data_IF_506389784491
#
_entry.id   IF_506389784491
#
_cell.length_a   1.000
_cell.length_b   1.000
_cell.length_c   1.000
_cell.angle_alpha   90.00
_cell.angle_beta   90.00
_cell.angle_gamma   90.00
#
_symmetry.space_group_name_H-M   'P 1'
#
loop_
_entity.id
_entity.type
_entity.pdbx_description
1 polymer ?
#
# COMPACT_ATOMS: atom_id res chain seq x y z
N UNK A 1 11.65 58.40 25.63
CA UNK A 1 12.70 58.06 25.11
C UNK A 1 12.42 56.41 24.37
N UNK A 2 12.65 56.16 23.14
CA UNK A 2 12.83 55.60 22.41
C UNK A 2 13.24 54.56 22.34
N UNK A 3 12.97 52.98 22.29
CA UNK A 3 13.25 52.25 21.20
C UNK A 3 12.16 50.90 20.83
N UNK A 4 11.96 50.68 19.32
CA UNK A 4 11.27 49.62 18.38
C UNK A 4 11.91 48.54 18.44
N UNK A 5 11.14 47.41 18.77
CA UNK A 5 11.39 46.41 17.52
C UNK A 5 10.56 45.04 17.89
N UNK A 6 10.34 44.63 17.33
CA UNK A 6 9.39 44.45 16.27
C UNK A 6 9.08 42.68 15.88
N UNK A 7 8.01 42.72 15.31
CA UNK A 7 8.00 41.50 14.47
C UNK A 7 7.93 40.01 15.28
N UNK A 8 7.58 39.26 14.85
CA UNK A 8 5.89 38.36 14.28
C UNK A 8 5.47 36.49 14.67
N UNK A 9 4.04 36.65 15.33
CA UNK A 9 3.52 35.26 15.37
C UNK A 9 3.03 35.01 14.48
N UNK A 10 3.10 35.03 13.19
CA UNK A 10 1.56 34.25 12.84
C UNK A 10 1.06 32.88 13.09
N UNK A 11 -0.05 33.34 13.79
CA UNK A 11 -1.31 31.79 14.23
C UNK A 11 -1.23 31.51 13.17
N UNK A 12 -0.71 29.76 13.26
CA UNK A 12 -1.58 29.43 11.87
C UNK A 12 -2.85 29.04 12.37
N UNK A 13 -3.61 28.93 11.56
CA UNK A 13 -4.94 28.60 11.44
C UNK A 13 -5.17 27.32 10.92
N UNK A 14 -5.93 26.58 11.97
CA UNK A 14 -6.42 24.96 11.34
C UNK A 14 -7.30 25.15 10.47
N UNK A 15 -7.28 24.38 9.05
CA UNK A 15 -7.97 24.75 8.32
C UNK A 15 -8.60 23.44 7.92
N UNK A 16 -8.98 22.46 9.05
CA UNK A 16 -9.11 21.29 8.61
C UNK A 16 -11.45 21.16 8.74
N UNK A 17 -11.70 22.27 8.42
CA UNK A 17 -13.72 22.16 8.74
C UNK A 17 -13.61 23.28 7.48
N UNK A 18 -14.82 22.41 6.63
CA UNK A 18 -15.65 23.38 5.72
C UNK A 18 -15.05 23.59 3.91
N UNK A 19 -14.25 22.80 3.40
CA UNK A 19 -14.65 23.31 2.06
C UNK A 19 -15.75 23.44 0.84
N UNK A 20 -17.09 22.84 1.61
CA UNK A 20 -18.01 22.52 1.26
C UNK A 20 -18.77 23.92 1.04
N UNK A 21 -18.23 24.81 1.89
CA UNK A 21 -18.74 26.14 2.03
C UNK A 21 -18.01 27.16 0.71
N UNK A 22 -17.22 26.87 0.14
CA UNK A 22 -16.76 27.11 -0.91
C UNK A 22 -17.44 27.10 -2.52
N UNK A 23 -18.49 26.86 -2.24
CA UNK A 23 -19.02 26.93 -3.82
C UNK A 23 -19.98 27.42 -4.00
N UNK A 24 -19.73 28.33 -4.96
CA UNK A 24 -20.66 29.70 -5.19
C UNK A 24 -22.10 29.49 -5.65
N UNK A 25 -22.93 29.88 -4.94
CA UNK A 25 -24.77 29.56 -5.08
C UNK A 25 -25.08 29.51 -6.58
N UNK A 26 -24.15 30.02 -7.39
CA UNK A 26 -24.26 30.28 -8.93
C UNK A 26 -23.98 29.23 -9.83
N UNK A 27 -23.89 28.37 -9.36
CA UNK A 27 -23.77 27.01 -10.49
C UNK A 27 -24.67 26.19 -10.82
N UNK A 28 -25.73 26.14 -10.87
CA UNK A 28 -26.70 25.65 -11.25
C UNK A 28 -27.61 26.18 -12.25
N UNK A 29 -26.84 27.50 -12.63
CA UNK A 29 -28.03 28.28 -13.92
C UNK A 29 -27.61 27.69 -15.29
N UNK A 30 -26.53 26.90 -15.62
CA UNK A 30 -26.50 26.86 -17.23
C UNK A 30 -26.50 25.62 -17.68
N UNK A 31 -27.03 24.50 -16.78
CA UNK A 31 -27.57 23.57 -16.97
C UNK A 31 -28.91 22.96 -17.99
N UNK A 32 -29.57 24.51 -18.17
CA UNK A 32 -30.72 24.02 -18.84
C UNK A 32 -30.55 24.27 -20.39
N UNK A 33 -29.69 24.95 -20.99
CA UNK A 33 -29.82 25.23 -22.60
C UNK A 33 -28.96 24.07 -23.29
N UNK A 34 -28.57 23.04 -22.87
CA UNK A 34 -27.43 22.13 -23.34
C UNK A 34 -28.20 20.83 -23.80
N UNK A 35 -29.36 20.34 -23.06
CA UNK A 35 -30.07 19.25 -23.23
C UNK A 35 -30.62 18.90 -25.09
N UNK A 36 -30.27 19.68 -25.84
CA UNK A 36 -30.62 19.55 -27.25
C UNK A 36 -29.50 19.12 -28.20
N UNK A 37 -29.17 18.41 -28.04
CA UNK A 37 -27.87 17.31 -28.93
C UNK A 37 -27.49 16.08 -28.81
N UNK A 38 -28.15 15.23 -29.15
CA UNK A 38 -27.56 13.69 -29.34
C UNK A 38 -27.74 12.54 -28.63
N UNK A 39 -29.02 11.87 -28.92
CA UNK A 39 -28.82 10.90 -28.15
C UNK A 39 -28.48 9.37 -28.68
N UNK A 40 -26.85 9.80 -29.36
CA UNK A 40 -26.10 8.60 -29.24
C UNK A 40 -24.46 8.95 -29.11
N UNK A 41 -24.30 9.48 -28.21
CA UNK A 41 -23.02 10.01 -28.12
C UNK A 41 -22.41 9.30 -26.03
N UNK A 42 -21.49 8.77 -26.02
CA UNK A 42 -21.72 7.58 -24.63
C UNK A 42 -21.57 9.15 -23.90
N UNK A 43 -22.04 8.90 -22.61
CA UNK A 43 -21.79 10.41 -21.35
C UNK A 43 -20.63 10.45 -21.11
N UNK A 44 -19.56 11.31 -21.72
CA UNK A 44 -18.25 11.90 -21.02
C UNK A 44 -18.28 11.73 -20.10
N UNK A 45 -19.53 12.47 -19.09
CA UNK A 45 -19.35 11.87 -17.59
C UNK A 45 -19.67 10.91 -16.92
N UNK A 46 -19.91 9.84 -17.32
CA UNK A 46 -19.86 8.30 -16.99
C UNK A 46 -18.50 7.58 -16.71
N UNK A 47 -17.04 8.58 -16.79
CA UNK A 47 -16.24 7.92 -17.11
C UNK A 47 -15.22 9.22 -16.65
N UNK A 48 -15.58 10.03 -15.84
CA UNK A 48 -14.36 10.72 -14.62
C UNK A 48 -14.33 9.90 -13.50
N UNK A 49 -13.23 9.47 -12.90
CA UNK A 49 -13.08 9.11 -12.01
C UNK A 49 -13.04 10.84 -10.87
N UNK A 50 -14.38 10.70 -9.83
CA UNK A 50 -14.29 11.79 -8.81
C UNK A 50 -14.10 11.15 -7.59
N UNK A 51 -13.58 9.96 -7.64
CA UNK A 51 -12.60 9.03 -5.69
C UNK A 51 -11.88 9.73 -5.58
N UNK A 52 -11.48 9.78 -4.62
CA UNK A 52 -9.98 10.58 -3.83
C UNK A 52 -9.20 9.05 -2.60
N UNK A 53 -8.72 9.10 -2.44
CA UNK A 53 -7.68 8.23 -1.84
C UNK A 53 -6.93 9.46 -0.74
N UNK A 54 -7.51 8.71 0.56
CA UNK A 54 -7.32 9.20 1.82
C UNK A 54 -6.06 8.39 2.52
N UNK A 55 -5.11 8.88 2.82
CA UNK A 55 -4.05 8.43 3.55
C UNK A 55 -3.62 8.61 5.00
N UNK A 56 -3.52 8.33 6.00
CA UNK A 56 -3.43 9.06 7.35
C UNK A 56 -1.83 8.76 7.74
N UNK A 57 -0.99 9.39 7.92
CA UNK A 57 0.60 8.75 9.09
C UNK A 57 0.00 8.15 10.56
N UNK A 58 0.33 7.34 10.61
CA UNK A 58 0.90 6.51 11.86
C UNK A 58 1.91 6.61 12.79
N UNK A 59 2.32 5.82 13.51
CA UNK A 59 3.29 4.84 14.02
C UNK A 59 3.85 3.61 13.02
N UNK A 60 4.87 2.94 13.06
CA UNK A 60 5.52 2.32 11.65
C UNK A 60 4.36 0.69 11.90
N UNK A 61 4.23 -0.04 11.07
CA UNK A 61 3.87 -1.16 10.83
C UNK A 61 4.39 -2.30 11.87
N UNK A 62 5.87 -1.98 11.88
CA UNK A 62 7.26 -3.46 12.37
C UNK A 62 7.08 -3.40 13.73
N UNK A 63 7.38 -3.94 14.67
CA UNK A 63 7.25 -3.89 16.25
C UNK A 63 8.98 -3.03 16.57
N UNK A 64 8.66 -2.34 17.46
CA UNK A 64 9.23 -1.70 17.88
C UNK A 64 10.92 -2.64 18.19
N UNK A 65 12.16 -2.81 17.47
CA UNK A 65 13.12 -3.51 17.54
C UNK A 65 14.19 -3.04 19.08
N UNK A 66 13.49 -2.83 20.14
CA UNK A 66 14.22 -2.30 21.10
C UNK A 66 13.94 -3.24 22.50
N UNK A 67 14.74 -4.63 21.92
CA UNK A 67 15.60 -5.31 22.87
C UNK A 67 16.31 -5.42 22.89
N UNK A 68 17.49 -4.55 23.69
CA UNK A 68 18.77 -5.20 24.05
C UNK A 68 19.61 -6.00 23.98
N UNK A 69 20.54 -6.73 23.63
CA UNK A 69 21.05 -7.92 24.35
C UNK A 69 20.62 -8.36 25.52
N UNK A 70 20.37 -7.61 26.53
CA UNK A 70 20.59 -7.98 27.75
C UNK A 70 19.01 -8.21 28.20
N UNK A 71 17.65 -7.67 27.42
CA UNK A 71 16.57 -7.98 27.73
C UNK A 71 15.86 -9.14 27.43
N UNK A 72 16.53 -10.06 26.64
CA UNK A 72 16.10 -11.34 26.05
C UNK A 72 15.67 -12.16 27.29
N UNK A 73 14.51 -12.50 27.76
CA UNK A 73 14.20 -13.87 28.17
C UNK A 73 13.49 -15.05 26.92
N UNK A 74 13.68 -16.30 27.08
CA UNK A 74 13.49 -17.57 26.15
C UNK A 74 11.61 -16.81 25.63
N UNK A 75 10.88 -16.49 26.13
CA UNK A 75 9.83 -15.63 26.46
C UNK A 75 9.33 -14.83 24.86
N UNK A 76 10.09 -13.93 24.67
CA UNK A 76 10.46 -12.86 23.50
C UNK A 76 10.79 -12.93 22.43
N UNK A 77 11.42 -14.54 21.91
CA UNK A 77 11.68 -15.13 21.02
C UNK A 77 10.58 -15.55 20.18
N UNK A 78 9.14 -15.55 20.48
CA UNK A 78 8.43 -16.09 19.71
C UNK A 78 7.66 -14.76 19.44
N UNK A 79 7.70 -13.16 19.70
CA UNK A 79 7.04 -12.53 19.25
C UNK A 79 8.22 -11.36 18.29
N UNK A 80 9.44 -12.17 18.24
CA UNK A 80 10.13 -11.79 16.96
C UNK A 80 9.95 -12.54 15.88
N UNK A 81 9.44 -13.07 15.73
CA UNK A 81 8.94 -14.10 14.26
C UNK A 81 7.82 -12.97 13.54
N UNK A 82 7.08 -12.55 14.25
CA UNK A 82 5.99 -11.80 13.91
C UNK A 82 6.55 -10.11 13.76
N UNK A 83 7.78 -9.82 12.70
CA UNK A 83 8.36 -8.47 12.55
C UNK A 83 6.92 -7.24 12.36
N UNK A 84 5.65 -7.59 12.39
CA UNK A 84 4.69 -6.61 12.21
C UNK A 84 3.41 -6.86 13.38
N UNK A 85 3.20 -5.26 13.45
CA UNK A 85 1.97 -5.34 15.21
C UNK A 85 1.21 -5.54 14.30
N UNK A 86 0.37 -6.72 15.62
CA UNK A 86 -1.32 -7.44 15.16
C UNK A 86 -2.25 -6.41 14.88
N UNK A 87 -2.49 -5.47 15.24
CA UNK A 87 -3.38 -4.10 14.80
C UNK A 87 -3.24 -3.94 13.41
N UNK A 88 -2.34 -4.79 12.59
CA UNK A 88 -2.30 -4.18 11.22
C UNK A 88 -3.00 -4.36 10.03
N UNK A 89 -3.34 -3.73 9.39
CA UNK A 89 -4.50 -4.50 8.26
C UNK A 89 -3.37 -4.61 7.12
N UNK A 90 -3.64 -5.75 6.23
CA UNK A 90 -2.96 -6.15 5.20
C UNK A 90 -3.24 -4.96 3.84
N UNK A 91 -3.78 -4.16 3.68
CA UNK A 91 -3.79 -3.11 3.11
C UNK A 91 -2.62 -2.24 3.62
N UNK A 92 -2.48 -1.87 5.04
CA UNK A 92 -1.28 -0.96 5.89
C UNK A 92 -0.30 -1.54 5.30
N UNK A 93 0.40 -2.70 4.91
CA UNK A 93 1.55 -3.32 4.82
C UNK A 93 1.70 -3.42 3.19
N UNK A 94 0.79 -3.08 2.39
CA UNK A 94 0.48 -3.20 1.11
C UNK A 94 0.83 -1.62 0.48
N UNK A 95 0.50 -0.61 1.09
CA UNK A 95 0.87 0.73 1.08
C UNK A 95 2.00 0.75 1.62
N UNK A 96 2.61 0.40 2.62
CA UNK A 96 3.91 0.61 3.15
C UNK A 96 4.87 0.30 1.72
N UNK A 97 4.47 -0.95 1.51
CA UNK A 97 5.53 -1.40 0.59
C UNK A 97 5.37 -0.50 -1.01
N UNK A 98 4.64 -0.25 -1.56
CA UNK A 98 4.47 0.73 -2.75
C UNK A 98 5.23 2.29 -1.81
N UNK A 99 4.94 2.53 -1.16
CA UNK A 99 5.21 3.68 -0.74
C UNK A 99 7.57 3.49 -0.32
N UNK A 100 7.76 2.35 0.53
CA UNK A 100 8.59 2.12 0.03
C UNK A 100 9.91 1.89 -1.13
N UNK A 101 8.76 1.43 -2.41
CA UNK A 101 9.00 1.17 -3.65
C UNK A 101 8.68 2.54 -4.21
N UNK A 102 8.41 3.60 -3.60
CA UNK A 102 8.47 4.84 -4.69
C UNK A 102 7.24 4.88 -5.73
N UNK A 103 6.30 3.97 -5.94
CA UNK A 103 5.12 3.28 -6.40
C UNK A 103 4.17 4.47 -6.26
N UNK A 104 3.39 5.27 -7.86
CA UNK A 104 2.49 5.87 -7.42
C UNK A 104 1.64 5.59 -6.79
N UNK A 105 0.74 6.18 -5.68
CA UNK A 105 -0.53 5.59 -4.83
C UNK A 105 -1.72 5.59 -5.64
N UNK A 106 -1.87 6.47 -7.07
CA UNK A 106 -3.36 6.60 -7.66
C UNK A 106 -3.41 5.21 -8.35
N UNK A 107 -2.29 4.18 -8.71
CA UNK A 107 -2.33 3.19 -8.99
C UNK A 107 -3.69 2.03 -8.29
N UNK A 108 -4.41 1.23 -9.77
CA UNK A 108 -4.90 0.54 -9.09
C UNK A 108 -4.47 -0.73 -8.53
N UNK A 109 -5.04 -1.87 -7.88
CA UNK A 109 -5.09 -2.83 -7.39
C UNK A 109 -5.64 -3.56 -7.06
N UNK A 110 -5.66 -5.05 -7.20
CA UNK A 110 -6.71 -5.94 -6.99
C UNK A 110 -6.24 -7.48 -6.22
N UNK A 111 -7.34 -8.22 -5.77
CA UNK A 111 -6.50 -8.95 -4.74
C UNK A 111 -6.94 -10.42 -5.71
N UNK A 112 -5.94 -11.02 -6.08
CA UNK A 112 -5.96 -12.71 -6.89
C UNK A 112 -5.60 -13.72 -6.14
N UNK A 113 -6.01 -14.78 -6.43
CA UNK A 113 -5.48 -15.93 -5.85
C UNK A 113 -4.03 -16.70 -6.46
N UNK A 114 -3.30 -16.81 -5.73
CA UNK A 114 -2.50 -17.60 -6.56
C UNK A 114 -1.62 -18.61 -5.87
N UNK A 115 -1.53 -20.43 -5.99
CA UNK A 115 -1.61 -21.32 -5.18
C UNK A 115 -2.31 -21.84 -3.90
N UNK A 116 -3.60 -21.01 -3.76
CA UNK A 116 -4.60 -20.97 -2.92
C UNK A 116 -4.33 -19.49 -2.10
N UNK A 117 -3.51 -19.17 -2.10
CA UNK A 117 -3.00 -17.48 -0.75
C UNK A 117 -3.84 -16.24 -1.97
N UNK A 118 -4.27 -15.80 -1.13
CA UNK A 118 -4.58 -14.32 -1.04
C UNK A 118 -3.49 -13.60 -1.80
N UNK A 119 -3.34 -12.46 -3.25
CA UNK A 119 -2.23 -11.51 -3.14
C UNK A 119 -2.71 -10.57 -3.94
N UNK A 120 -1.97 -9.30 -3.21
CA UNK A 120 -2.51 -7.88 -3.88
C UNK A 120 -1.64 -7.81 -5.33
N UNK A 121 -2.43 -7.48 -5.99
CA UNK A 121 -1.60 -7.41 -7.09
C UNK A 121 -2.04 -6.12 -7.28
N UNK A 122 -0.97 -5.19 -7.47
CA UNK A 122 -0.34 -3.61 -7.55
C UNK A 122 0.31 -3.19 -9.07
N UNK A 123 -0.93 -2.61 -9.70
CA UNK A 123 -0.29 -1.69 -10.79
C UNK A 123 -0.14 -2.75 -11.94
N UNK A 124 -0.85 -4.04 -11.73
CA UNK A 124 -0.75 -4.97 -13.31
C UNK A 124 0.69 -5.76 -13.47
N UNK A 125 1.10 -6.02 -11.87
CA UNK A 125 2.32 -6.83 -11.58
C UNK A 125 3.24 -5.82 -11.81
N UNK A 126 3.45 -4.75 -11.32
CA UNK A 126 4.43 -3.89 -10.86
C UNK A 126 4.50 -4.31 -9.43
N UNK A 127 4.11 -5.14 -8.47
CA UNK A 127 4.07 -5.14 -7.20
C UNK A 127 3.11 -6.30 -6.85
N UNK A 128 3.51 -7.27 -6.63
CA UNK A 128 2.79 -8.69 -5.78
C UNK A 128 2.91 -8.69 -4.57
N UNK A 129 2.09 -8.70 -3.69
CA UNK A 129 2.55 -8.94 -2.30
C UNK A 129 1.30 -9.45 -2.04
N UNK A 130 1.78 -10.63 -0.78
CA UNK A 130 1.49 -11.48 -0.48
C UNK A 130 1.89 -11.51 1.59
N UNK A 131 0.68 -11.33 2.15
CA UNK A 131 0.99 -11.65 3.24
C UNK A 131 -0.03 -12.56 4.01
N UNK A 132 0.16 -13.77 3.80
CA UNK A 132 -0.78 -15.07 4.01
C UNK A 132 0.40 -15.86 4.68
N UNK A 133 -0.21 -16.63 5.85
CA UNK A 133 0.49 -17.82 6.07
C UNK A 133 1.17 -19.19 5.74
N UNK A 134 2.13 -19.70 5.55
CA UNK A 134 2.53 -21.34 4.91
C UNK A 134 2.68 -21.09 3.50
N UNK A 135 2.78 -20.09 3.08
CA UNK A 135 3.04 -20.10 1.06
C UNK A 135 4.56 -21.13 1.18
N UNK A 136 4.20 -21.91 0.24
CA UNK A 136 5.10 -22.99 -0.77
C UNK A 136 6.08 -23.10 -1.82
N UNK A 137 6.45 -23.64 -2.31
CA UNK A 137 7.00 -23.62 -3.37
C UNK A 137 6.37 -23.67 -4.72
N UNK A 138 4.80 -24.21 -4.51
CA UNK A 138 3.89 -23.96 -5.25
C UNK A 138 3.45 -22.47 -5.85
N UNK A 139 3.85 -21.74 -4.89
CA UNK A 139 3.45 -20.38 -5.24
C UNK A 139 4.54 -20.14 -6.16
N UNK A 140 5.72 -20.09 -5.80
CA UNK A 140 6.68 -19.43 -7.16
C UNK A 140 6.74 -20.64 -8.15
N UNK A 141 6.38 -21.55 -7.89
CA UNK A 141 6.27 -22.57 -9.22
C UNK A 141 4.96 -21.89 -10.29
N UNK A 142 3.85 -21.44 -9.40
CA UNK A 142 2.57 -21.01 -10.08
C UNK A 142 2.94 -19.74 -10.64
N UNK A 143 3.58 -18.70 -9.87
CA UNK A 143 4.07 -17.40 -10.72
C UNK A 143 5.05 -17.47 -11.82
N UNK A 144 6.30 -18.17 -12.14
CA UNK A 144 6.79 -18.77 -12.94
C UNK A 144 6.54 -19.15 -14.28
N UNK A 145 4.94 -19.44 -14.15
CA UNK A 145 3.89 -19.98 -15.35
C UNK A 145 3.20 -18.97 -15.64
N UNK A 146 2.87 -17.62 -15.06
CA UNK A 146 2.58 -16.61 -15.66
C UNK A 146 2.85 -16.12 -16.92
N UNK A 147 2.20 -15.36 -17.94
CA UNK A 147 2.07 -15.35 -18.75
C UNK A 147 3.18 -13.75 -18.99
N UNK A 148 2.99 -13.07 -18.41
CA UNK A 148 2.94 -11.67 -17.62
C UNK A 148 3.71 -12.12 -16.18
N UNK A 149 5.33 -11.80 -16.28
CA UNK A 149 5.84 -12.01 -14.90
C UNK A 149 5.98 -10.43 -14.33
N UNK A 150 5.45 -10.69 -12.39
CA UNK A 150 5.54 -9.44 -11.84
C UNK A 150 7.19 -8.89 -12.27
N UNK A 151 7.23 -7.65 -11.73
CA UNK A 151 8.71 -6.78 -11.67
C UNK A 151 9.27 -7.06 -9.77
N UNK A 152 8.32 -7.57 -8.98
CA UNK A 152 8.49 -7.21 -7.56
C UNK A 152 7.68 -7.71 -6.90
N UNK A 153 7.73 -9.23 -6.31
CA UNK A 153 7.12 -9.66 -5.12
C UNK A 153 7.46 -9.35 -3.87
N UNK A 154 6.57 -9.35 -3.14
CA UNK A 154 6.71 -8.86 -1.29
C UNK A 154 6.58 -10.32 -0.82
N UNK A 155 7.01 -11.22 0.27
CA UNK A 155 6.53 -11.98 1.28
C UNK A 155 6.36 -11.30 2.98
N UNK A 156 5.26 -11.53 3.44
CA UNK A 156 5.86 -11.36 5.22
C UNK A 156 6.25 -12.11 5.47
N UNK A 157 7.54 -12.67 6.86
CA UNK A 157 7.76 -13.45 7.19
C UNK A 157 7.01 -14.29 7.95
N UNK A 158 6.14 -14.26 7.88
CA UNK A 158 5.22 -14.90 8.74
C UNK A 158 4.34 -16.14 7.54
N UNK A 159 5.15 -15.78 6.08
CA UNK A 159 4.39 -16.36 4.85
C UNK A 159 5.62 -17.84 4.96
N UNK A 160 6.71 -17.81 5.64
CA UNK A 160 7.40 -19.01 5.84
C UNK A 160 7.04 -19.56 7.01
N UNK A 161 6.86 -21.14 6.70
CA UNK A 161 6.53 -21.93 8.01
C UNK A 161 7.84 -22.36 9.41
N UNK A 162 8.82 -22.05 8.63
CA UNK A 162 10.64 -22.07 8.82
C UNK A 162 11.46 -21.22 8.44
N UNK A 163 12.49 -21.02 9.19
CA UNK A 163 13.71 -20.45 8.47
C UNK A 163 14.14 -21.28 7.28
N UNK A 164 14.39 -22.09 7.41
CA UNK A 164 14.78 -23.31 6.11
C UNK A 164 13.97 -22.87 4.70
N UNK A 165 12.28 -23.15 5.20
CA UNK A 165 11.05 -23.29 4.29
C UNK A 165 11.55 -21.42 3.55
N UNK A 166 12.28 -20.63 4.40
CA UNK A 166 12.29 -19.32 3.77
C UNK A 166 13.86 -19.01 2.87
N UNK A 167 14.65 -19.91 3.52
CA UNK A 167 16.23 -20.11 2.62
C UNK A 167 15.85 -21.09 0.78
N UNK A 168 15.07 -21.86 1.27
CA UNK A 168 14.78 -22.92 0.15
C UNK A 168 13.37 -21.97 -1.26
N UNK A 169 12.61 -20.96 -0.39
CA UNK A 169 11.56 -20.28 -1.28
C UNK A 169 12.04 -19.28 -1.80
N UNK A 170 13.26 -18.71 -1.23
CA UNK A 170 14.23 -17.36 -2.01
C UNK A 170 15.45 -17.68 -2.79
N UNK A 171 15.67 -19.23 -2.55
CA UNK A 171 16.72 -19.70 -3.78
C UNK A 171 15.70 -19.81 -5.01
N UNK A 172 15.09 -20.55 -4.54
CA UNK A 172 13.77 -21.34 -5.38
C UNK A 172 13.76 -20.16 -6.75
N UNK A 173 12.84 -18.79 -5.75
CA UNK A 173 12.69 -17.91 -6.60
C UNK A 173 13.74 -17.32 -7.67
N UNK A 174 15.03 -17.22 -7.14
CA UNK A 174 16.16 -16.72 -7.81
C UNK A 174 16.38 -17.78 -8.88
N UNK A 175 16.33 -18.87 -8.61
CA UNK A 175 16.24 -19.51 -10.26
C UNK A 175 15.40 -19.68 -11.31
N UNK A 176 13.98 -19.39 -10.79
CA UNK A 176 12.76 -19.56 -11.76
C UNK A 176 12.50 -18.12 -12.17
N UNK A 177 12.97 -17.08 -11.32
CA UNK A 177 12.59 -15.44 -11.49
C UNK A 177 13.09 -14.78 -11.35
N UNK A 178 14.38 -14.57 -11.96
CA UNK A 178 15.56 -14.27 -11.86
C UNK A 178 15.41 -12.83 -12.21
N UNK A 179 14.84 -12.19 -12.66
CA UNK A 179 13.75 -11.05 -13.14
C UNK A 179 13.40 -10.26 -12.09
N UNK A 180 12.68 -11.26 -11.29
CA UNK A 180 11.90 -10.12 -9.99
C UNK A 180 12.62 -10.24 -8.65
N UNK A 181 12.35 -8.68 -8.97
CA UNK A 181 12.74 -8.63 -7.24
C UNK A 181 12.22 -9.29 -6.04
N UNK A 182 12.55 -9.93 -5.71
CA UNK A 182 12.05 -10.44 -3.87
C UNK A 182 12.11 -9.02 -3.22
N UNK A 183 11.61 -8.99 -1.83
CA UNK A 183 11.42 -8.37 -0.76
C UNK A 183 10.59 -9.12 0.71
N UNK A 184 11.68 -9.65 1.74
CA UNK A 184 10.79 -10.20 2.62
C UNK A 184 11.01 -8.98 4.09
N UNK A 185 9.25 -8.89 4.38
CA UNK A 185 9.22 -7.73 5.74
C UNK A 185 8.62 -8.59 6.73
#
# INVERSE_FOLDING_TARGET
MHKNSAWGGTRVLDKSENALSLIPSDFDADLDQQNKLDSSASNPASNLDLGFRVFKVDSSNFLPNSLTVDEYSQYGLIQAELNIKEEREPLDLLFECVLSWHLPLNCPFKVVTIAGHKVFDYNFGDLLACFEDNVGEDFVLALSKLEDKPLRVVMADSCFSTSASKINLSELFKMLLPEVELRVI
#
